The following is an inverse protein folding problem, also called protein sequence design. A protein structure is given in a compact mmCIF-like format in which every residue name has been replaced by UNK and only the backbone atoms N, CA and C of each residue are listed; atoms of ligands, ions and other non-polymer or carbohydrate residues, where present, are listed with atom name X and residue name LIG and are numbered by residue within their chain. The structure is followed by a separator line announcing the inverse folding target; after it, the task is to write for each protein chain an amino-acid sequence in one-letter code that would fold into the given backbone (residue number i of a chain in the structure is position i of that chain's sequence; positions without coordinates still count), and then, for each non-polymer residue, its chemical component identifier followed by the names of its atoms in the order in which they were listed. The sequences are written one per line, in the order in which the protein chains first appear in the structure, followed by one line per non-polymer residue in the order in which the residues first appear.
data_IF_843694206768
#
_entry.id   IF_843694206768
#
_cell.length_a   1.000
_cell.length_b   1.000
_cell.length_c   1.000
_cell.angle_alpha   90.00
_cell.angle_beta   90.00
_cell.angle_gamma   90.00
#
_symmetry.space_group_name_H-M   'P 1'
#
loop_
_entity.id
_entity.type
_entity.pdbx_description
1 polymer ?
#
# COMPACT_ATOMS: atom_id res chain seq x y z
N UNK A 1 8.44 6.53 -16.49
CA UNK A 1 7.81 7.31 -15.29
C UNK A 1 9.17 6.99 -14.23
N UNK A 2 9.86 7.84 -14.56
CA UNK A 2 11.59 7.67 -13.84
C UNK A 2 11.96 9.47 -13.74
N UNK A 3 12.30 8.94 -12.01
CA UNK A 3 12.91 10.78 -12.08
C UNK A 3 12.78 10.65 -10.15
N UNK A 4 13.41 11.78 -9.83
CA UNK A 4 13.47 12.46 -8.50
C UNK A 4 11.96 12.83 -8.20
N UNK A 5 11.14 13.30 -9.19
CA UNK A 5 9.59 14.09 -8.51
C UNK A 5 8.79 12.55 -8.76
N UNK A 6 9.19 11.65 -9.29
CA UNK A 6 8.35 10.51 -8.86
C UNK A 6 8.82 9.23 -8.08
N UNK A 7 9.98 9.99 -7.45
CA UNK A 7 10.37 8.79 -6.32
C UNK A 7 9.43 9.61 -5.32
N UNK A 8 10.19 11.09 -4.86
CA UNK A 8 8.93 11.51 -4.27
C UNK A 8 7.38 11.69 -4.13
N UNK A 9 6.99 11.49 -5.02
CA UNK A 9 5.23 11.79 -5.08
C UNK A 9 5.13 9.80 -4.19
N UNK A 10 5.78 8.93 -5.24
CA UNK A 10 5.77 7.73 -4.57
C UNK A 10 5.80 7.30 -2.98
N UNK A 11 7.06 8.61 -2.88
CA UNK A 11 7.23 8.13 -1.41
C UNK A 11 5.77 8.86 -0.16
N UNK A 12 5.62 9.89 -0.58
CA UNK A 12 4.15 9.87 -0.04
C UNK A 12 2.85 9.34 0.06
N UNK A 13 2.84 8.32 -0.64
CA UNK A 13 1.97 7.02 -0.60
C UNK A 13 2.11 6.76 0.92
N UNK A 14 3.24 6.70 1.63
CA UNK A 14 3.45 5.58 2.84
C UNK A 14 3.49 6.90 3.69
N UNK A 15 3.33 6.41 5.05
CA UNK A 15 3.11 6.87 6.38
C UNK A 15 4.82 6.94 6.81
N UNK A 16 4.93 7.98 7.59
CA UNK A 16 6.50 8.01 7.91
C UNK A 16 7.12 6.84 8.58
N UNK A 17 6.46 6.30 9.21
CA UNK A 17 7.12 4.48 9.40
C UNK A 17 6.24 3.80 8.39
N UNK A 18 6.48 3.88 6.85
CA UNK A 18 6.59 3.16 5.94
C UNK A 18 5.54 2.01 5.86
N UNK A 19 5.68 1.06 5.76
CA UNK A 19 4.08 0.50 5.42
C UNK A 19 3.85 -0.77 6.51
N UNK A 20 4.82 -0.56 7.62
CA UNK A 20 5.09 -0.98 9.02
C UNK A 20 4.18 -0.51 9.98
N UNK A 21 3.85 -1.40 11.09
CA UNK A 21 3.11 -0.61 12.35
C UNK A 21 3.57 -1.59 13.17
N UNK A 22 3.66 -1.15 14.57
CA UNK A 22 4.05 -1.77 15.63
C UNK A 22 3.13 -2.22 17.14
N UNK A 23 3.04 -3.50 16.87
CA UNK A 23 1.96 -3.79 17.81
C UNK A 23 2.72 -4.57 19.20
N UNK A 24 2.37 -3.81 20.79
CA UNK A 24 2.87 -4.78 21.66
C UNK A 24 1.56 -4.99 22.21
N UNK A 25 1.00 -6.36 22.55
CA UNK A 25 -0.18 -6.87 23.13
C UNK A 25 0.58 -6.36 25.16
N UNK A 26 1.39 -6.57 25.61
CA UNK A 26 1.95 -6.25 27.36
C UNK A 26 1.99 -4.55 27.06
N UNK A 27 2.05 -3.75 26.19
CA UNK A 27 3.01 -2.46 25.88
C UNK A 27 4.61 -2.51 26.19
N UNK A 28 4.64 -3.27 26.10
CA UNK A 28 6.61 -3.58 26.66
C UNK A 28 7.30 -3.94 25.54
N UNK A 29 8.32 -2.81 25.15
CA UNK A 29 9.24 -3.12 23.65
C UNK A 29 9.81 -4.83 23.64
N UNK A 30 9.77 -5.32 24.33
CA UNK A 30 10.65 -6.97 24.48
C UNK A 30 9.82 -7.34 23.88
N UNK A 31 7.58 -7.34 23.55
CA UNK A 31 7.37 -8.38 23.28
C UNK A 31 6.32 -7.65 21.93
N UNK A 32 7.25 -6.23 21.45
CA UNK A 32 6.71 -5.60 20.14
C UNK A 32 6.54 -6.32 18.94
N UNK A 33 5.81 -7.19 18.29
CA UNK A 33 5.56 -7.57 16.81
C UNK A 33 5.37 -6.50 15.80
N UNK A 34 6.29 -6.51 14.84
CA UNK A 34 6.16 -5.91 13.42
C UNK A 34 5.16 -6.36 12.24
N UNK A 35 4.43 -6.01 11.73
CA UNK A 35 3.56 -5.92 10.94
C UNK A 35 3.31 -5.40 10.34
N UNK A 36 2.62 -5.99 8.54
CA UNK A 36 2.22 -5.24 7.62
C UNK A 36 0.55 -4.36 7.46
N UNK A 37 0.37 -3.39 7.21
CA UNK A 37 -0.89 -2.86 6.75
C UNK A 37 -0.78 -3.37 5.17
N UNK A 38 -2.26 -4.05 5.26
CA UNK A 38 -2.52 -4.63 3.63
C UNK A 38 -2.44 -3.23 2.56
N UNK A 39 -3.02 -2.01 2.78
CA UNK A 39 -3.42 -0.93 1.80
C UNK A 39 -2.03 -0.31 1.54
N UNK A 40 -1.02 -0.07 2.79
CA UNK A 40 0.11 0.23 2.63
C UNK A 40 1.30 -0.79 2.05
N UNK A 41 1.30 -1.96 2.42
CA UNK A 41 2.04 -3.04 1.61
C UNK A 41 1.72 -2.94 0.34
N UNK A 42 0.58 -2.74 -0.33
CA UNK A 42 -0.02 -3.21 -1.71
C UNK A 42 1.08 -1.31 -2.02
N UNK A 43 0.81 -0.56 -1.67
CA UNK A 43 0.93 1.01 -2.10
C UNK A 43 2.98 0.15 -2.76
N UNK A 44 3.50 -0.27 -1.37
CA UNK A 44 5.48 -0.25 -1.27
C UNK A 44 5.57 -1.66 -2.36
N UNK A 45 4.25 -2.40 -2.51
CA UNK A 45 4.82 -2.75 -3.99
C UNK A 45 4.83 -2.77 -5.43
N UNK A 46 3.76 -1.50 -5.41
CA UNK A 46 3.32 -0.65 -6.62
C UNK A 46 4.82 0.25 -7.19
N UNK A 47 5.43 0.36 -5.62
CA UNK A 47 6.49 1.22 -5.72
C UNK A 47 8.35 0.47 -6.47
N UNK A 48 8.18 -0.67 -6.20
CA UNK A 48 8.91 -1.97 -5.95
C UNK A 48 8.91 -1.75 -7.97
N UNK A 49 7.29 -2.44 -7.68
CA UNK A 49 7.94 -3.09 -9.74
C UNK A 49 7.74 -1.88 -10.24
N UNK A 50 7.09 -0.36 -10.13
CA UNK A 50 7.55 0.85 -10.92
C UNK A 50 9.08 0.76 -10.98
N UNK A 51 9.85 0.59 -10.15
CA UNK A 51 11.14 0.86 -10.16
C UNK A 51 12.07 -0.09 -10.97
N UNK A 52 11.35 -1.25 -10.91
CA UNK A 52 11.95 -2.64 -11.65
C UNK A 52 11.67 -2.42 -13.02
N UNK A 53 10.46 -1.52 -13.77
CA UNK A 53 10.53 -0.95 -15.05
C UNK A 53 11.43 0.26 -15.59
N UNK A 54 12.27 0.58 -14.54
CA UNK A 54 13.01 1.72 -15.03
C UNK A 54 14.86 1.20 -14.74
N UNK A 55 15.34 1.85 -15.64
CA UNK A 55 17.02 1.42 -16.53
C UNK A 55 18.03 1.51 -15.20
N UNK A 56 17.85 2.43 -14.13
CA UNK A 56 18.31 2.52 -13.21
C UNK A 56 18.68 2.24 -12.15
N UNK A 57 17.67 1.04 -11.76
CA UNK A 57 17.60 0.53 -10.25
C UNK A 57 17.89 -0.70 -10.35
N UNK A 58 19.11 -1.09 -9.47
CA UNK A 58 19.31 -2.50 -9.33
C UNK A 58 18.09 -3.79 -9.87
N UNK A 59 18.02 -4.54 -10.40
CA UNK A 59 16.87 -5.26 -10.33
C UNK A 59 16.87 -6.40 -9.22
N UNK A 60 15.99 -6.57 -8.32
CA UNK A 60 15.26 -7.51 -7.37
C UNK A 60 14.61 -8.62 -7.76
N UNK A 61 14.68 -9.81 -8.18
CA UNK A 61 14.22 -10.44 -9.34
C UNK A 61 12.63 -10.99 -8.26
N UNK A 62 14.06 -12.03 -7.09
CA UNK A 62 12.91 -12.22 -6.14
C UNK A 62 11.91 -11.41 -5.32
N UNK A 63 12.25 -9.91 -5.38
CA UNK A 63 11.17 -9.00 -4.79
C UNK A 63 10.19 -8.60 -5.36
N UNK A 64 10.54 -8.65 -6.75
CA UNK A 64 9.75 -8.17 -7.85
C UNK A 64 8.83 -9.46 -8.17
N UNK A 65 8.94 -10.26 -8.02
CA UNK A 65 7.61 -11.88 -7.88
C UNK A 65 7.00 -11.69 -6.86
N UNK A 66 8.01 -11.34 -5.37
CA UNK A 66 7.08 -11.28 -4.20
C UNK A 66 5.57 -10.57 -4.63
N UNK A 67 6.45 -9.17 -4.54
CA UNK A 67 5.25 -8.13 -4.80
C UNK A 67 4.30 -8.21 -6.00
N UNK A 68 4.63 -8.81 -7.19
CA UNK A 68 3.39 -9.50 -8.32
C UNK A 68 2.77 -10.34 -7.67
N UNK A 69 3.38 -11.29 -6.85
CA UNK A 69 2.13 -12.54 -6.41
C UNK A 69 1.60 -12.28 -5.37
N UNK A 70 2.06 -11.03 -4.66
CA UNK A 70 1.27 -10.47 -3.74
C UNK A 70 -0.05 -9.70 -3.97
N UNK A 71 0.48 -8.56 -4.90
CA UNK A 71 -0.74 -8.24 -5.24
C UNK A 71 -1.96 -9.00 -6.15
N UNK A 72 -1.20 -10.14 -6.91
CA UNK A 72 -2.18 -10.76 -7.67
C UNK A 72 -3.29 -11.39 -7.15
N UNK A 73 -2.73 -12.15 -5.63
CA UNK A 73 -3.61 -12.62 -4.82
C UNK A 73 -4.58 -11.57 -3.97
N UNK A 74 -3.98 -10.61 -3.68
CA UNK A 74 -5.15 -9.26 -3.48
C UNK A 74 -6.32 -9.01 -4.10
N UNK A 75 -5.70 -8.58 -5.29
CA UNK A 75 -7.03 -8.72 -6.86
C UNK A 75 -7.79 -9.65 -6.39
N UNK A 76 -7.64 -11.42 -6.26
CA UNK A 76 -8.11 -11.87 -6.56
C UNK A 76 -8.90 -12.52 -5.41
N UNK A 77 -8.72 -12.02 -4.20
CA UNK A 77 -9.38 -12.44 -3.03
C UNK A 77 -10.78 -11.34 -3.17
N UNK A 78 -10.83 -10.09 -4.09
CA UNK A 78 -11.79 -9.03 -3.61
C UNK A 78 -12.30 -8.39 -5.39
N UNK A 79 -12.34 -9.63 -5.89
CA UNK A 79 -12.69 -8.97 -7.59
C UNK A 79 -13.81 -8.43 -7.64
N UNK A 80 -13.52 -7.48 -8.32
CA UNK A 80 -15.02 -7.07 -9.00
C UNK A 80 -15.44 -7.79 -10.18
N UNK A 81 -16.38 -8.16 -9.88
CA UNK A 81 -16.53 -9.45 -10.73
C UNK A 81 -18.06 -8.48 -11.45
N UNK A 82 -18.24 -7.08 -11.42
CA UNK A 82 -19.00 -6.38 -12.22
C UNK A 82 -18.96 -6.81 -13.87
N UNK A 83 -19.47 -6.64 -14.65
CA UNK A 83 -18.94 -6.18 -16.60
C UNK A 83 -18.91 -5.13 -16.25
N UNK A 84 -18.43 -4.59 -17.28
CA UNK A 84 -18.28 -3.56 -17.73
C UNK A 84 -19.17 -3.21 -18.57
N UNK A 85 -20.04 -1.91 -18.42
CA UNK A 85 -21.26 -1.48 -19.30
C UNK A 85 -20.82 -1.26 -20.80
N UNK A 86 -20.80 -2.25 -21.86
CA UNK A 86 -20.45 -2.24 -23.35
C UNK A 86 -21.88 -0.97 -23.60
N UNK A 87 -21.68 -0.46 -24.41
CA UNK A 87 -22.51 1.08 -24.59
C UNK A 87 -23.51 0.71 -24.85
N UNK A 88 -25.13 1.05 -24.59
CA UNK A 88 -26.23 1.05 -25.22
C UNK A 88 -26.40 1.14 -26.70
N UNK A 89 -27.43 0.83 -27.23
CA UNK A 89 -27.97 1.11 -28.74
C UNK A 89 -27.84 2.51 -29.00
N UNK A 90 -27.88 3.35 -27.93
CA UNK A 90 -27.90 5.16 -28.28
C UNK A 90 -26.41 5.80 -27.80
N UNK A 91 -24.97 4.73 -27.63
CA UNK A 91 -23.70 4.97 -27.34
C UNK A 91 -23.76 5.59 -25.95
N UNK A 92 -24.37 5.30 -25.20
CA UNK A 92 -24.22 6.04 -23.66
C UNK A 92 -23.78 4.72 -22.66
N UNK A 93 -22.51 5.41 -21.96
CA UNK A 93 -22.42 3.93 -21.14
C UNK A 93 -22.87 4.73 -19.94
N UNK A 94 -23.74 3.64 -18.95
CA UNK A 94 -24.07 4.01 -17.56
C UNK A 94 -22.86 3.17 -16.80
N UNK A 95 -22.23 4.08 -15.99
CA UNK A 95 -21.32 3.26 -15.25
C UNK A 95 -22.43 2.01 -14.22
N UNK A 96 -22.27 0.77 -14.27
CA UNK A 96 -22.83 0.10 -13.58
C UNK A 96 -22.30 -0.22 -12.03
N UNK A 97 -21.04 0.45 -11.88
CA UNK A 97 -20.13 0.28 -10.64
C UNK A 97 -20.75 1.07 -9.65
N UNK A 98 -21.08 0.63 -8.67
CA UNK A 98 -20.92 1.47 -7.47
C UNK A 98 -19.52 1.45 -6.69
N UNK A 99 -19.32 3.27 -7.00
CA UNK A 99 -17.61 3.05 -6.68
C UNK A 99 -18.23 3.96 -5.01
N UNK A 100 -17.62 3.07 -3.68
CA UNK A 100 -17.70 3.23 -2.65
C UNK A 100 -16.33 4.34 -2.22
N UNK A 101 -16.58 5.69 -1.88
CA UNK A 101 -15.81 6.43 -1.60
C UNK A 101 -15.03 5.84 -0.22
N UNK A 102 -13.99 5.10 0.64
CA UNK A 102 -13.98 5.39 1.98
C UNK A 102 -12.71 6.58 2.51
N UNK A 103 -13.02 6.98 3.31
CA UNK A 103 -12.16 8.04 4.00
C UNK A 103 -11.24 7.03 4.45
N UNK A 104 -9.70 6.84 3.84
CA UNK A 104 -8.29 6.57 4.55
C UNK A 104 -7.73 7.15 4.99
N UNK A 105 -8.24 8.72 5.13
CA UNK A 105 -6.99 9.51 6.62
C UNK A 105 -7.52 8.86 7.80
N UNK A 106 -8.46 8.08 8.66
CA UNK A 106 -8.05 7.66 9.74
C UNK A 106 -7.11 6.36 9.71
N UNK A 107 -6.88 6.01 8.70
CA UNK A 107 -6.01 4.50 8.54
C UNK A 107 -4.10 5.22 8.69
N UNK A 108 -3.93 6.11 7.85
CA UNK A 108 -2.97 7.15 7.70
C UNK A 108 -2.72 7.73 9.22
N UNK A 109 -3.56 8.20 9.96
CA UNK A 109 -3.03 8.89 11.26
C UNK A 109 -2.96 8.02 12.45
N UNK A 110 -3.48 6.40 12.13
CA UNK A 110 -3.75 5.84 13.21
C UNK A 110 -1.89 5.09 13.03
N UNK A 111 -1.60 4.81 11.47
CA UNK A 111 0.09 4.33 11.33
C UNK A 111 0.56 5.79 12.00
N UNK A 112 0.72 7.03 12.05
CA UNK A 112 1.72 7.87 12.35
C UNK A 112 1.54 7.95 13.57
N UNK A 113 0.52 7.79 14.27
CA UNK A 113 0.26 7.41 15.94
C UNK A 113 0.87 6.31 16.06
N UNK A 114 0.75 4.99 15.97
CA UNK A 114 1.52 3.97 15.86
C UNK A 114 2.93 3.80 15.80
N UNK A 115 3.28 4.53 14.59
CA UNK A 115 5.23 4.86 14.50
C UNK A 115 5.48 5.69 16.12
N UNK A 116 5.00 7.21 15.84
CA UNK A 116 5.24 7.96 16.98
C UNK A 116 5.50 7.31 18.20
N UNK A 117 4.19 6.26 18.92
CA UNK A 117 4.36 5.47 20.23
C UNK A 117 5.57 4.58 20.14
N UNK A 118 6.06 3.54 19.24
CA UNK A 118 6.88 2.91 19.52
C UNK A 118 8.45 3.44 19.07
N UNK A 119 8.40 5.10 18.33
CA UNK A 119 10.01 5.80 18.31
C UNK A 119 10.08 5.86 20.25
N UNK A 120 9.09 6.64 21.19
CA UNK A 120 8.95 7.37 21.83
C UNK A 120 9.69 5.93 23.02
N UNK A 121 8.61 4.81 22.82
CA UNK A 121 9.01 3.73 23.45
C UNK A 121 10.36 3.31 23.15
N UNK A 122 10.92 3.25 22.47
CA UNK A 122 12.22 2.92 21.62
C UNK A 122 13.28 4.03 22.74
N UNK A 123 13.29 5.05 22.46
CA UNK A 123 13.78 6.11 23.11
C UNK A 123 13.99 6.17 24.55
N UNK A 124 13.00 5.62 24.86
CA UNK A 124 12.64 5.60 26.61
C UNK A 124 13.26 4.38 27.23
N UNK A 125 13.83 3.42 26.84
CA UNK A 125 14.58 2.24 26.69
C UNK A 125 16.32 1.89 26.89
#
# INVERSE_FOLDING_TARGET
MEGPESDEEFAKLLPSGGHTVHISPSNSIDDTGTYTVTLFHQLKCLDIIRREYGETYPSTPELTQHCLTYLHQSILCRPYLGLEVTKNVVATARKSREMVCRDWEAVYEEAERNQAAYNNAIRSA
#
